data_IF_591470034146
#
_entry.id   IF_591470034146
#
_cell.length_a   1.000
_cell.length_b   1.000
_cell.length_c   1.000
_cell.angle_alpha   90.00
_cell.angle_beta   90.00
_cell.angle_gamma   90.00
#
_symmetry.space_group_name_H-M   'P 1'
#
loop_
_entity.id
_entity.type
_entity.pdbx_description
1 polymer ?
#
# COMPACT_ATOMS: atom_id res chain seq x y z
N UNK A 1 32.72 -2.88 13.07
CA UNK A 1 32.56 -1.37 12.10
C UNK A 1 31.09 -0.85 11.77
N UNK A 2 30.82 -2.26 11.39
CA UNK A 2 29.06 -2.26 10.59
C UNK A 2 28.26 -2.26 11.81
N UNK A 3 27.59 -1.37 12.05
CA UNK A 3 26.87 -1.62 13.40
C UNK A 3 25.39 -1.17 12.33
N UNK A 4 24.52 -2.12 12.77
CA UNK A 4 22.42 -1.87 12.46
C UNK A 4 22.16 -1.85 13.59
N UNK A 5 20.90 -0.92 13.87
CA UNK A 5 20.37 -0.86 15.46
C UNK A 5 19.28 -0.58 15.02
N UNK A 6 18.45 -1.25 16.19
CA UNK A 6 16.82 -0.53 16.18
C UNK A 6 17.06 0.16 17.26
N UNK A 7 15.99 1.85 17.40
CA UNK A 7 16.66 2.35 18.40
C UNK A 7 15.07 3.37 18.39
N UNK A 8 14.91 3.14 19.79
CA UNK A 8 13.32 4.15 20.21
C UNK A 8 14.15 5.89 20.18
N UNK A 9 12.84 6.42 19.79
CA UNK A 9 13.27 7.46 19.20
C UNK A 9 11.69 8.44 20.38
N UNK A 10 11.81 9.70 21.55
CA UNK A 10 10.50 10.35 21.49
C UNK A 10 10.27 11.56 20.51
N UNK A 11 10.43 11.63 19.53
CA UNK A 11 9.59 12.65 18.63
C UNK A 11 8.25 11.92 18.39
N UNK A 12 7.50 13.19 17.89
CA UNK A 12 5.90 13.23 17.81
C UNK A 12 5.34 12.56 16.36
N UNK A 13 6.54 12.39 15.67
CA UNK A 13 6.31 11.83 14.75
C UNK A 13 5.86 10.40 14.67
N UNK A 14 4.83 9.32 14.07
CA UNK A 14 4.39 8.15 13.82
C UNK A 14 4.88 7.09 13.20
N UNK A 15 5.39 7.88 12.16
CA UNK A 15 6.32 6.91 11.01
C UNK A 15 7.57 6.75 11.50
N UNK A 16 8.09 5.21 11.17
CA UNK A 16 9.84 4.76 11.26
C UNK A 16 10.25 5.26 10.29
N UNK A 17 11.54 5.68 10.22
CA UNK A 17 12.28 6.69 9.35
C UNK A 17 14.06 5.69 9.85
N UNK A 18 15.34 5.59 8.67
CA UNK A 18 16.21 5.37 8.91
C UNK A 18 17.71 6.66 8.75
N UNK A 19 18.60 6.26 9.37
CA UNK A 19 19.81 7.19 9.05
C UNK A 19 20.94 6.35 8.95
N UNK A 20 21.54 6.47 7.82
CA UNK A 20 22.52 5.61 6.98
C UNK A 20 23.78 6.53 7.14
N UNK A 21 24.96 5.88 7.69
CA UNK A 21 26.51 6.26 7.03
C UNK A 21 26.71 5.46 5.98
N UNK A 22 27.28 6.63 5.07
CA UNK A 22 27.75 5.59 3.53
C UNK A 22 29.05 6.33 3.49
N UNK A 23 30.33 5.31 2.95
CA UNK A 23 31.35 6.14 2.73
C UNK A 23 31.51 6.61 1.61
N UNK A 24 31.51 8.17 1.42
CA UNK A 24 31.22 9.18 0.29
C UNK A 24 32.20 8.61 -1.29
N UNK A 25 32.76 7.45 -0.73
CA UNK A 25 33.95 7.69 -1.80
C UNK A 25 33.44 6.31 -2.88
N UNK A 26 32.67 5.37 -2.01
CA UNK A 26 32.37 4.23 -2.64
C UNK A 26 30.96 3.95 -2.80
N UNK A 27 30.34 4.53 -1.71
CA UNK A 27 28.37 4.29 -1.48
C UNK A 27 28.29 3.59 -0.96
N UNK A 28 29.41 2.70 -0.29
CA UNK A 28 29.54 1.73 0.91
C UNK A 28 28.84 2.08 2.32
N UNK A 29 27.54 1.25 2.52
CA UNK A 29 26.33 1.73 3.42
C UNK A 29 27.73 1.08 4.69
N UNK A 30 28.51 1.77 5.44
CA UNK A 30 28.72 1.14 6.63
C UNK A 30 27.89 0.88 7.89
N UNK A 31 26.74 1.41 8.10
CA UNK A 31 25.44 1.34 9.23
C UNK A 31 24.41 2.05 8.54
N UNK A 32 23.17 1.54 9.65
CA UNK A 32 22.06 2.21 9.35
C UNK A 32 21.44 1.50 10.65
N UNK A 33 21.18 2.80 11.27
CA UNK A 33 19.73 2.78 12.49
C UNK A 33 18.57 3.05 11.85
N UNK A 34 17.50 1.98 12.46
CA UNK A 34 16.43 2.39 12.50
C UNK A 34 15.94 3.07 13.66
N UNK A 35 14.90 3.93 13.33
CA UNK A 35 14.27 4.94 14.36
C UNK A 35 12.82 4.47 14.39
N UNK A 36 12.42 4.41 15.82
CA UNK A 36 11.16 3.60 16.14
C UNK A 36 10.32 4.79 16.69
N UNK A 37 9.58 5.81 16.41
CA UNK A 37 8.72 6.93 17.42
C UNK A 37 7.74 6.15 18.53
N UNK A 38 7.72 6.83 19.19
CA UNK A 38 7.27 6.76 20.36
C UNK A 38 5.54 6.44 20.03
N UNK A 39 5.01 7.34 19.57
CA UNK A 39 3.84 7.25 19.23
C UNK A 39 3.13 5.86 18.30
N UNK A 40 4.25 5.31 17.10
CA UNK A 40 3.48 4.48 16.35
C UNK A 40 2.84 3.46 16.50
N UNK A 41 2.35 3.16 17.79
CA UNK A 41 1.33 2.67 18.04
C UNK A 41 -0.24 2.86 17.87
N UNK A 42 -0.44 4.53 18.22
CA UNK A 42 -1.47 5.69 18.10
C UNK A 42 -2.10 4.89 16.33
N UNK A 43 -0.91 4.96 15.36
CA UNK A 43 -1.32 4.50 14.04
C UNK A 43 -1.53 3.73 14.09
N UNK A 44 -0.76 2.45 14.65
CA UNK A 44 -1.27 1.21 14.22
C UNK A 44 -2.65 0.84 14.56
N UNK A 45 -3.29 1.50 15.87
CA UNK A 45 -5.00 0.80 16.49
C UNK A 45 -5.34 1.67 15.52
N UNK A 46 -5.73 2.98 14.81
CA UNK A 46 -6.75 3.39 13.98
C UNK A 46 -6.39 2.39 12.22
N UNK A 47 -5.11 2.29 12.00
CA UNK A 47 -5.09 1.51 10.72
C UNK A 47 -5.67 -0.29 10.94
N UNK A 48 -5.41 -0.70 12.13
CA UNK A 48 -6.27 -2.06 12.18
C UNK A 48 -7.20 -2.00 12.02
N UNK A 49 -7.91 -1.12 13.02
CA UNK A 49 -9.61 -0.96 12.79
C UNK A 49 -10.33 -0.64 11.58
N UNK A 50 -9.77 0.51 10.87
CA UNK A 50 -10.02 0.87 9.48
C UNK A 50 -10.17 0.00 8.64
N UNK A 51 -9.19 -1.05 8.73
CA UNK A 51 -8.89 -2.00 7.20
C UNK A 51 -8.92 -3.31 7.48
N UNK A 52 -8.58 -3.87 9.20
CA UNK A 52 -8.63 -5.46 9.06
C UNK A 52 -9.96 -5.47 9.77
N UNK A 53 -10.83 -4.76 10.51
CA UNK A 53 -11.93 -4.80 11.48
C UNK A 53 -12.98 -5.79 10.97
N UNK A 54 -13.30 -5.30 10.01
CA UNK A 54 -14.61 -6.36 8.76
C UNK A 54 -13.52 -8.02 8.77
N UNK A 55 -12.34 -8.60 8.65
CA UNK A 55 -12.19 -9.16 8.26
C UNK A 55 -11.28 -10.28 9.90
N UNK A 56 -11.10 -9.16 10.82
CA UNK A 56 -10.69 -9.23 12.05
C UNK A 56 -10.94 -9.26 13.37
N UNK A 57 -12.10 -9.88 13.62
CA UNK A 57 -12.71 -9.59 15.30
C UNK A 57 -11.67 -9.20 16.23
N UNK A 58 -9.93 -9.52 16.44
CA UNK A 58 -9.19 -9.24 16.84
C UNK A 58 -9.03 -7.57 16.93
N UNK A 59 -9.33 -7.25 15.74
CA UNK A 59 -8.51 -5.74 15.13
C UNK A 59 -9.92 -4.99 15.83
N UNK A 60 -10.83 -4.91 16.28
CA UNK A 60 -12.40 -4.34 17.02
C UNK A 60 -11.50 -3.97 18.16
N UNK A 61 -10.97 -3.08 18.00
CA UNK A 61 -10.33 -2.41 19.56
C UNK A 61 -9.72 -1.32 19.40
N UNK A 62 -10.02 -0.78 20.31
CA UNK A 62 -9.11 0.81 20.79
C UNK A 62 -7.53 0.28 21.19
N UNK A 63 -7.17 -0.51 21.58
CA UNK A 63 -5.84 -0.81 22.40
C UNK A 63 -5.32 -2.33 21.34
N UNK A 64 -4.67 -2.12 20.86
CA UNK A 64 -3.83 -3.28 20.20
C UNK A 64 -3.32 -4.03 20.97
N UNK A 65 -3.30 -5.64 21.15
CA UNK A 65 -2.12 -6.25 21.29
C UNK A 65 -1.37 -6.59 21.08
N UNK A 66 -0.04 -6.72 22.36
CA UNK A 66 0.85 -6.82 22.13
C UNK A 66 1.26 -7.79 20.80
N UNK A 67 0.84 -8.75 20.24
CA UNK A 67 0.26 -9.23 18.99
C UNK A 67 0.34 -8.23 18.02
N UNK A 68 -0.12 -7.35 18.31
CA UNK A 68 -0.57 -6.65 16.82
C UNK A 68 0.39 -5.73 16.28
N UNK A 69 0.53 -5.62 17.83
CA UNK A 69 1.82 -4.58 17.58
C UNK A 69 3.62 -4.78 17.38
N UNK A 70 3.46 -6.41 17.67
CA UNK A 70 5.02 -6.68 17.10
C UNK A 70 4.75 -7.29 15.87
N UNK A 71 3.25 -7.69 15.12
CA UNK A 71 3.04 -7.99 13.23
C UNK A 71 3.49 -6.69 12.77
N UNK A 72 2.51 -5.79 13.24
CA UNK A 72 3.08 -4.22 12.45
C UNK A 72 4.47 -3.54 12.78
N UNK A 73 4.88 -4.09 13.68
CA UNK A 73 6.49 -3.38 13.77
C UNK A 73 7.78 -4.58 13.04
N UNK A 74 7.13 -5.54 12.99
CA UNK A 74 7.96 -6.67 11.97
C UNK A 74 7.70 -6.37 10.95
N UNK A 75 6.76 -5.67 9.93
CA UNK A 75 6.41 -5.21 8.34
C UNK A 75 7.48 -3.95 8.55
N UNK A 76 7.15 -3.06 9.35
CA UNK A 76 7.76 -1.72 9.37
C UNK A 76 9.15 -1.59 9.97
N UNK A 77 9.82 -2.59 10.18
CA UNK A 77 11.46 -2.41 10.49
C UNK A 77 12.06 -3.56 9.42
N UNK A 78 11.21 -4.61 8.79
CA UNK A 78 11.55 -4.99 8.11
C UNK A 78 11.76 -4.27 6.45
N UNK A 79 10.59 -3.48 6.14
CA UNK A 79 10.82 -2.82 5.71
C UNK A 79 11.73 -1.29 5.29
N UNK A 80 12.35 -1.06 6.60
CA UNK A 80 13.45 0.00 6.81
C UNK A 80 14.56 -0.80 6.61
N UNK A 81 14.96 -1.98 6.79
CA UNK A 81 15.53 -2.99 6.81
C UNK A 81 16.13 -3.05 5.28
N UNK A 82 15.18 -2.91 4.49
CA UNK A 82 15.13 -3.67 3.01
C UNK A 82 15.95 -2.06 2.33
N UNK A 83 15.31 -1.12 2.78
CA UNK A 83 15.89 0.04 2.59
C UNK A 83 17.33 0.78 2.87
N UNK A 84 17.73 0.33 4.03
CA UNK A 84 19.01 -0.06 4.64
C UNK A 84 20.01 -0.84 3.70
N UNK A 85 19.25 -2.27 3.19
CA UNK A 85 20.43 -2.95 2.16
C UNK A 85 20.39 -2.26 0.42
N UNK A 86 19.65 -1.11 0.30
CA UNK A 86 20.03 0.17 -1.04
C UNK A 86 18.76 -0.94 -1.56
N UNK A 87 17.82 -1.48 -0.79
CA UNK A 87 16.68 -1.58 -1.74
C UNK A 87 15.46 -0.91 -1.97
N UNK A 88 15.29 -0.22 -2.94
CA UNK A 88 14.28 0.48 -3.35
C UNK A 88 12.95 0.60 -3.08
N UNK A 89 11.90 1.76 -2.82
CA UNK A 89 10.56 1.46 -2.79
C UNK A 89 9.77 1.17 -3.95
N UNK A 90 9.14 -0.13 -4.25
CA UNK A 90 8.55 -0.52 -4.94
C UNK A 90 7.17 -1.06 -5.06
N UNK A 91 6.77 0.56 -5.76
CA UNK A 91 5.30 0.84 -5.36
C UNK A 91 4.08 0.13 -6.79
N UNK A 92 4.97 -0.58 -7.85
CA UNK A 92 4.13 -1.65 -8.70
C UNK A 92 3.99 -3.27 -7.75
N UNK A 93 4.58 -2.96 -6.88
CA UNK A 93 4.52 -4.30 -6.09
C UNK A 93 3.05 -4.72 -5.74
N UNK A 94 2.73 -4.26 -5.30
CA UNK A 94 1.41 -4.30 -4.51
C UNK A 94 0.34 -4.75 -5.34
N UNK A 95 0.64 -4.20 -7.09
CA UNK A 95 -0.51 -4.92 -7.97
C UNK A 95 0.17 -5.71 -8.74
N UNK A 96 0.97 -6.65 -7.93
CA UNK A 96 1.42 -7.98 -8.79
C UNK A 96 0.62 -9.21 -9.01
N UNK A 97 -0.08 -9.57 -7.97
CA UNK A 97 -0.99 -10.81 -7.61
C UNK A 97 -2.51 -10.74 -8.28
N UNK A 98 -3.02 -11.39 -8.72
CA UNK A 98 -4.58 -11.31 -8.84
C UNK A 98 -5.13 -11.20 -7.39
N UNK A 99 -5.88 -10.49 -7.44
CA UNK A 99 -6.83 -9.53 -6.14
C UNK A 99 -7.67 -10.44 -5.77
N UNK A 100 -8.59 -11.66 -6.34
CA UNK A 100 -9.21 -12.97 -5.75
C UNK A 100 -8.49 -13.78 -5.59
N UNK A 101 -6.93 -13.98 -5.18
CA UNK A 101 -5.92 -14.76 -4.62
C UNK A 101 -5.39 -14.48 -3.46
N UNK A 102 -5.72 -12.99 -3.24
CA UNK A 102 -4.95 -12.37 -1.66
C UNK A 102 -6.25 -12.61 -0.92
N UNK A 103 -7.57 -13.88 -1.16
CA UNK A 103 -8.46 -14.30 -0.23
C UNK A 103 -7.95 -15.95 -0.58
N UNK A 104 -7.23 -16.48 -1.13
CA UNK A 104 -6.75 -17.61 -0.73
C UNK A 104 -5.79 -17.85 0.88
N UNK A 105 -5.99 -18.57 1.04
CA UNK A 105 -5.24 -19.36 2.48
C UNK A 105 -3.83 -19.91 1.79
N UNK A 106 -4.03 -20.68 0.98
CA UNK A 106 -2.72 -21.71 0.27
C UNK A 106 -1.55 -20.50 -0.94
N UNK A 107 -2.33 -19.57 -1.10
CA UNK A 107 -1.99 -18.41 -1.99
C UNK A 107 -1.01 -17.58 -1.37
N UNK A 108 -1.59 -17.11 0.27
CA UNK A 108 -0.93 -16.12 0.68
C UNK A 108 0.22 -16.40 1.34
N UNK A 109 -0.37 -17.56 1.86
CA UNK A 109 1.08 -18.09 2.99
C UNK A 109 2.20 -18.62 1.56
N UNK A 110 2.13 -18.99 0.48
CA UNK A 110 2.95 -19.01 -0.02
C UNK A 110 3.53 -18.04 -0.78
N UNK A 111 2.87 -16.93 -0.91
CA UNK A 111 3.39 -15.34 -1.96
C UNK A 111 3.57 -14.56 -1.34
N UNK A 112 2.91 -14.42 -0.24
CA UNK A 112 2.42 -13.32 1.02
C UNK A 112 1.62 -12.07 0.36
N UNK A 113 1.93 -10.77 0.62
CA UNK A 113 0.54 -10.23 -0.34
C UNK A 113 1.27 -9.00 -0.89
N UNK A 114 1.82 -8.88 -0.99
CA UNK A 114 2.61 -8.16 -2.20
C UNK A 114 4.15 -8.73 -2.80
N UNK A 115 4.33 -8.41 -4.29
CA UNK A 115 5.81 -8.50 -4.86
C UNK A 115 7.25 -8.36 -4.29
N UNK A 116 7.06 -7.36 -3.24
CA UNK A 116 7.85 -6.58 -2.76
C UNK A 116 7.42 -6.01 -0.90
N UNK A 117 8.24 -6.54 -0.52
CA UNK A 117 8.18 -5.78 0.98
C UNK A 117 8.30 -4.43 1.68
N UNK A 118 8.69 -3.39 0.40
CA UNK A 118 9.14 -2.47 -0.09
C UNK A 118 8.14 -1.06 -0.69
N UNK A 119 6.88 -1.69 -0.92
CA UNK A 119 5.32 -1.19 -0.86
C UNK A 119 4.52 -1.13 0.50
N UNK A 120 3.96 0.06 0.20
CA UNK A 120 2.95 0.08 1.49
C UNK A 120 2.33 -0.65 1.79
N UNK A 121 2.34 -1.76 1.46
CA UNK A 121 1.42 -3.08 2.03
C UNK A 121 1.88 -3.12 3.41
N UNK A 122 0.86 -3.42 4.87
CA UNK A 122 0.76 -3.42 5.67
C UNK A 122 0.12 -4.76 6.43
N UNK A 123 -1.59 -4.54 5.61
CA UNK A 123 -2.74 -5.48 5.64
C UNK A 123 -3.04 -5.73 4.52
N UNK A 124 -3.81 -7.06 4.91
CA UNK A 124 -4.80 -7.43 3.43
C UNK A 124 -6.08 -6.58 3.42
N UNK A 125 -6.00 -5.50 2.89
CA UNK A 125 -7.10 -4.57 3.15
C UNK A 125 -8.20 -5.15 2.10
N UNK A 126 -7.98 -6.11 0.94
CA UNK A 126 -9.12 -6.73 0.61
C UNK A 126 -9.64 -8.63 0.76
N UNK A 127 -9.26 -8.62 2.06
CA UNK A 127 -9.86 -9.78 3.07
C UNK A 127 -11.23 -9.10 3.52
N UNK A 128 -11.79 -10.39 3.99
CA UNK A 128 -13.26 -10.06 4.15
C UNK A 128 -13.80 -11.17 5.15
N UNK A 129 -15.11 -10.70 5.64
CA UNK A 129 -15.35 -11.39 6.55
C UNK A 129 -15.27 -13.00 6.70
N UNK A 130 -14.85 -13.87 7.40
CA UNK A 130 -14.67 -15.18 7.28
C UNK A 130 -13.27 -15.59 6.66
N UNK A 131 -12.64 -14.61 5.94
CA UNK A 131 -11.36 -14.88 5.69
C UNK A 131 -10.16 -15.27 6.38
N UNK A 132 -9.78 -14.53 7.45
CA UNK A 132 -9.29 -14.79 8.80
C UNK A 132 -9.36 -16.48 8.78
N UNK A 133 -10.54 -16.69 9.39
CA UNK A 133 -11.02 -18.17 9.82
C UNK A 133 -10.51 -19.30 9.10
N UNK A 134 -10.76 -18.42 7.28
CA UNK A 134 -10.20 -19.63 6.36
C UNK A 134 -8.83 -19.83 6.36
N UNK A 135 -7.77 -18.97 7.14
CA UNK A 135 -6.83 -19.05 7.24
C UNK A 135 -5.71 -18.27 6.44
N UNK A 136 -6.46 -17.08 5.85
CA UNK A 136 -6.01 -16.25 4.42
C UNK A 136 -5.04 -15.56 5.59
N UNK A 137 -3.66 -14.91 4.94
CA UNK A 137 -2.72 -14.14 5.50
C UNK A 137 -3.69 -12.74 5.85
N UNK A 138 -2.93 -12.35 7.06
CA UNK A 138 -3.83 -10.54 7.01
C UNK A 138 -2.64 -9.46 7.34
N UNK A 139 -0.79 -9.59 7.01
CA UNK A 139 -0.18 -9.03 7.21
C UNK A 139 0.91 -9.59 6.56
N UNK A 140 1.37 -8.51 5.74
CA UNK A 140 2.64 -8.49 4.59
C UNK A 140 4.03 -8.53 5.31
N UNK A 141 3.64 -9.50 6.27
CA UNK A 141 5.53 -9.65 6.84
C UNK A 141 6.36 -10.62 5.77
N UNK A 142 6.05 -10.84 4.54
CA UNK A 142 7.20 -11.69 3.89
C UNK A 142 7.71 -11.31 2.72
N UNK A 143 9.23 -11.51 2.61
CA UNK A 143 9.66 -10.84 1.30
C UNK A 143 9.04 -11.17 0.07
N UNK A 144 9.26 -10.71 -0.80
CA UNK A 144 8.72 -11.10 -2.47
C UNK A 144 9.86 -11.35 -3.16
N UNK A 145 8.91 -11.92 -4.14
CA UNK A 145 10.47 -11.90 -4.90
C UNK A 145 11.09 -11.34 -5.97
N UNK A 146 10.09 -9.84 -5.86
CA UNK A 146 11.30 -9.03 -6.20
C UNK A 146 11.91 -8.58 -5.21
N UNK A 147 12.27 -8.55 -3.56
CA UNK A 147 12.80 -8.39 -3.11
C UNK A 147 14.13 -9.32 -2.95
N UNK A 148 14.12 -10.49 -3.35
CA UNK A 148 15.25 -11.69 -3.76
C UNK A 148 15.71 -11.76 -5.11
N UNK A 149 15.54 -11.04 -6.13
CA UNK A 149 15.89 -10.47 -7.70
C UNK A 149 16.69 -8.99 -6.98
N UNK A 150 16.45 -8.03 -5.77
CA UNK A 150 17.57 -6.77 -6.14
C UNK A 150 18.53 -7.45 -5.55
N UNK A 151 18.28 -8.14 -3.55
CA UNK A 151 19.32 -8.49 -2.98
C UNK A 151 20.32 -9.29 -4.38
N UNK A 152 19.67 -10.37 -5.25
CA UNK A 152 20.56 -10.80 -6.08
C UNK A 152 21.51 -9.90 -6.77
N UNK A 153 20.69 -9.09 -7.71
CA UNK A 153 21.30 -8.11 -8.64
C UNK A 153 22.38 -7.17 -8.34
N UNK A 154 22.23 -6.60 -6.98
CA UNK A 154 22.68 -5.89 -5.98
C UNK A 154 24.59 -6.39 -5.16
N UNK A 155 24.04 -7.71 -4.30
CA UNK A 155 25.07 -8.38 -3.92
C UNK A 155 25.74 -9.87 -4.31
N UNK A 156 25.07 -9.91 -5.59
CA UNK A 156 25.95 -11.09 -5.90
C UNK A 156 27.29 -11.40 -7.06
N UNK A 157 28.46 -11.65 -6.43
CA UNK A 157 29.01 -11.70 -7.04
C UNK A 157 29.50 -12.06 -8.86
N UNK A 158 29.53 -11.71 -9.51
CA UNK A 158 29.85 -12.07 -10.94
C UNK A 158 31.23 -12.55 -11.18
N UNK A 159 31.25 -13.78 -11.69
CA UNK A 159 33.01 -14.28 -11.01
C UNK A 159 33.49 -13.95 -12.49
N UNK A 160 35.02 -13.36 -12.69
CA UNK A 160 35.81 -13.09 -13.56
C UNK A 160 35.42 -11.57 -13.65
N UNK A 161 34.65 -10.90 -12.89
CA UNK A 161 34.02 -9.52 -13.44
C UNK A 161 35.55 -8.61 -12.35
N UNK A 162 35.97 -7.61 -12.64
CA UNK A 162 36.87 -6.66 -11.97
C UNK A 162 35.96 -5.22 -11.80
N UNK A 163 35.62 -4.75 -13.09
CA UNK A 163 35.03 -3.12 -12.84
C UNK A 163 33.23 -3.63 -12.86
N UNK A 164 32.42 -2.63 -12.71
CA UNK A 164 30.98 -2.83 -12.59
C UNK A 164 30.51 -2.90 -14.25
N UNK A 165 31.06 -2.67 -14.91
CA UNK A 165 31.51 -2.87 -16.34
C UNK A 165 31.20 -3.90 -17.16
N UNK A 166 31.85 -5.22 -16.09
CA UNK A 166 31.84 -6.18 -16.90
C UNK A 166 30.79 -7.30 -15.83
N UNK A 167 30.18 -6.72 -14.81
CA UNK A 167 29.25 -7.14 -14.70
C UNK A 167 27.90 -6.87 -15.59
N UNK A 168 27.62 -6.10 -15.95
CA UNK A 168 26.20 -5.26 -16.97
C UNK A 168 26.27 -6.54 -17.72
N UNK A 169 26.54 -7.12 -18.72
CA UNK A 169 26.14 -8.47 -19.34
C UNK A 169 25.31 -9.64 -18.02
N UNK A 170 25.68 -9.92 -17.50
CA UNK A 170 25.15 -10.92 -16.40
C UNK A 170 24.14 -10.47 -16.03
N UNK A 171 24.04 -8.72 -15.30
CA UNK A 171 22.89 -8.49 -14.42
C UNK A 171 21.85 -8.08 -15.88
N UNK A 172 22.21 -7.83 -17.30
CA UNK A 172 21.01 -7.72 -18.32
C UNK A 172 20.30 -8.88 -18.54
N UNK A 173 21.09 -10.20 -17.94
CA UNK A 173 20.94 -11.25 -18.56
C UNK A 173 19.82 -11.35 -16.98
N UNK A 174 20.28 -11.34 -16.00
CA UNK A 174 19.24 -11.56 -15.02
C UNK A 174 18.05 -10.93 -14.97
N UNK A 175 18.15 -9.31 -15.67
CA UNK A 175 16.75 -8.77 -15.24
C UNK A 175 15.80 -9.54 -16.41
N UNK A 176 16.48 -9.86 -18.23
CA UNK A 176 15.96 -10.19 -18.96
C UNK A 176 15.37 -11.72 -19.04
N UNK A 177 15.53 -12.18 -18.12
CA UNK A 177 14.94 -13.42 -17.49
C UNK A 177 13.28 -13.36 -16.74
N UNK A 178 13.21 -11.74 -16.34
CA UNK A 178 12.10 -11.72 -15.56
C UNK A 178 11.14 -10.52 -16.43
N UNK A 179 11.45 -10.17 -17.62
CA UNK A 179 10.83 -9.45 -18.27
C UNK A 179 9.53 -10.16 -18.45
N UNK A 180 7.89 -9.10 -18.39
CA UNK A 180 7.09 -9.66 -18.66
C UNK A 180 6.20 -10.09 -17.73
N UNK A 181 7.15 -11.11 -16.22
CA UNK A 181 6.68 -11.01 -15.35
C UNK A 181 5.75 -10.13 -14.59
N UNK A 182 4.69 -9.60 -13.78
CA UNK A 182 4.54 -8.77 -13.33
C UNK A 182 5.48 -8.89 -11.96
N UNK A 183 5.47 -9.74 -11.02
CA UNK A 183 5.96 -9.61 -9.85
C UNK A 183 7.77 -8.75 -9.79
N UNK A 184 7.88 -8.68 -11.30
CA UNK A 184 8.92 -8.09 -11.19
C UNK A 184 9.16 -6.69 -11.72
N UNK A 185 7.93 -6.17 -12.13
CA UNK A 185 7.66 -5.02 -12.52
C UNK A 185 8.18 -4.02 -11.62
N UNK A 186 8.94 -2.91 -11.84
CA UNK A 186 9.63 -1.60 -10.65
C UNK A 186 9.11 -0.55 -10.97
N UNK A 187 8.78 0.55 -9.72
CA UNK A 187 8.14 1.54 -10.47
C UNK A 187 8.57 2.81 -9.12
N UNK A 188 9.53 3.16 -8.54
CA UNK A 188 9.87 4.21 -7.80
C UNK A 188 9.22 5.31 -6.87
N UNK A 189 8.03 5.54 -7.51
CA UNK A 189 7.14 6.75 -7.65
C UNK A 189 5.83 6.07 -7.62
N UNK A 190 4.86 6.55 -6.90
CA UNK A 190 3.91 6.46 -6.53
C UNK A 190 2.89 7.82 -6.91
N UNK A 191 3.40 8.80 -6.35
CA UNK A 191 2.62 10.15 -6.64
C UNK A 191 2.88 10.29 -8.21
N UNK A 192 2.11 11.08 -8.79
CA UNK A 192 1.99 11.77 -9.96
C UNK A 192 2.45 10.49 -10.95
N UNK A 193 2.46 9.18 -11.13
CA UNK A 193 2.35 7.83 -11.94
C UNK A 193 1.32 8.70 -12.60
N UNK A 194 1.11 8.34 -13.64
CA UNK A 194 0.24 8.25 -15.49
C UNK A 194 0.05 6.95 -15.09
N UNK A 195 0.97 5.73 -14.49
CA UNK A 195 0.42 4.52 -14.68
C UNK A 195 -0.49 3.92 -13.90
N UNK A 196 -1.61 3.40 -13.93
CA UNK A 196 -2.56 3.18 -12.88
C UNK A 196 -2.06 2.04 -12.02
N UNK A 197 -1.00 1.17 -12.72
CA UNK A 197 -0.99 -0.03 -12.11
C UNK A 197 0.28 0.31 -10.75
N UNK A 198 0.75 1.47 -11.08
CA UNK A 198 1.65 2.13 -10.06
C UNK A 198 1.08 2.85 -8.78
N UNK A 199 0.96 2.34 -7.42
CA UNK A 199 0.10 3.30 -6.67
C UNK A 199 0.58 2.65 -5.22
N UNK A 200 0.88 3.02 -4.32
CA UNK A 200 0.93 2.69 -2.58
C UNK A 200 0.37 2.02 -2.03
N UNK A 201 0.23 0.50 -1.95
CA UNK A 201 -0.66 -0.35 -1.51
C UNK A 201 -2.39 -0.68 -2.28
N UNK A 202 -2.35 -0.25 -3.10
CA UNK A 202 -3.29 -0.27 -4.25
C UNK A 202 -3.83 -1.70 -3.75
N UNK A 203 -2.89 -2.99 -3.59
CA UNK A 203 -3.16 -4.46 -3.38
C UNK A 203 -4.52 -5.00 -4.49
N UNK A 204 -3.69 -6.09 -5.34
CA UNK A 204 -4.21 -6.42 -6.52
C UNK A 204 -4.02 -6.11 -7.48
N UNK A 205 -4.10 -6.85 -8.83
CA UNK A 205 -3.89 -7.04 -9.81
C UNK A 205 -5.23 -6.12 -11.00
N UNK A 206 -6.25 -6.06 -10.22
CA UNK A 206 -8.06 -5.45 -10.71
C UNK A 206 -8.15 -4.47 -9.54
N UNK A 207 -7.72 -3.34 -9.92
CA UNK A 207 -7.89 -2.24 -8.72
C UNK A 207 -9.62 -1.98 -8.85
N UNK A 208 -10.22 -2.25 -9.68
CA UNK A 208 -11.32 -1.87 -9.40
C UNK A 208 -12.32 -3.25 -8.17
N UNK A 209 -11.58 -4.33 -8.78
CA UNK A 209 -12.73 -5.22 -7.79
C UNK A 209 -11.38 -4.97 -6.48
N UNK A 210 -10.24 -4.52 -5.91
CA UNK A 210 -9.99 -4.29 -5.24
C UNK A 210 -10.61 -3.25 -3.90
N UNK A 211 -11.04 -2.46 -4.80
CA UNK A 211 -11.29 -0.88 -4.21
C UNK A 211 -13.14 -1.26 -4.04
N UNK A 212 -13.38 -1.99 -4.91
CA UNK A 212 -15.25 -2.46 -4.46
C UNK A 212 -14.81 -3.55 -2.94
N UNK A 213 -13.96 -4.52 -2.87
CA UNK A 213 -13.72 -5.16 -1.67
C UNK A 213 -13.59 -4.13 -0.35
N UNK A 214 -12.78 -3.08 -0.88
CA UNK A 214 -12.19 -2.33 0.34
C UNK A 214 -13.16 -1.13 0.85
N UNK A 215 -14.40 -1.10 -0.14
CA UNK A 215 -15.09 -0.22 0.03
C UNK A 215 -16.37 -1.07 0.95
N UNK A 216 -16.15 -2.25 0.35
CA UNK A 216 -17.42 -3.31 1.32
C UNK A 216 -16.85 -3.51 2.85
N UNK A 217 -15.78 -3.66 3.14
CA UNK A 217 -14.96 -3.34 4.33
C UNK A 217 -14.94 -1.90 5.07
N UNK A 218 -15.08 -0.98 4.70
CA UNK A 218 -15.31 0.66 5.02
C UNK A 218 -17.04 0.51 5.31
N UNK A 219 -17.80 0.11 4.90
CA UNK A 219 -19.29 0.27 5.22
C UNK A 219 -19.54 -1.13 6.24
N UNK A 220 -19.01 -1.96 6.31
CA UNK A 220 -19.46 -3.13 7.16
C UNK A 220 -18.77 -2.22 8.74
N UNK A 221 -17.51 -1.54 8.87
CA UNK A 221 -17.09 -0.96 9.80
C UNK A 221 -18.03 0.33 10.58
N UNK A 222 -18.59 0.91 9.50
CA UNK A 222 -19.28 2.30 9.44
C UNK A 222 -20.77 1.86 10.44
N UNK A 223 -20.96 0.08 10.01
CA UNK A 223 -22.26 -0.50 10.27
C UNK A 223 -21.83 -0.91 11.81
N UNK A 224 -21.35 -1.54 12.13
CA UNK A 224 -20.95 -2.30 13.68
C UNK A 224 -19.75 -1.10 14.32
N UNK A 225 -19.30 -0.67 13.92
CA UNK A 225 -18.04 0.02 14.74
C UNK A 225 -18.59 0.68 15.88
N UNK A 226 -20.13 1.17 16.25
CA UNK A 226 -20.22 1.95 16.93
C UNK A 226 -20.81 0.56 18.11
N UNK A 227 -21.01 -0.39 17.84
CA UNK A 227 -20.97 -1.40 18.91
C UNK A 227 -19.54 -1.43 19.07
N UNK A 228 -19.00 -1.99 18.49
CA UNK A 228 -17.32 -2.54 19.01
C UNK A 228 -16.86 -1.27 20.01
N UNK A 229 -16.96 -0.09 19.88
CA UNK A 229 -16.59 0.70 20.53
C UNK A 229 -17.33 1.21 21.38
N UNK A 230 -18.53 1.24 21.83
CA UNK A 230 -19.43 1.07 23.53
C UNK A 230 -18.45 0.48 24.22
N UNK A 231 -18.72 1.70 25.40
CA UNK A 231 -18.36 1.66 26.75
C UNK A 231 -16.40 1.93 26.66
N UNK A 232 -16.01 2.07 25.41
CA UNK A 232 -14.22 2.42 25.67
C UNK A 232 -14.13 3.68 24.27
N UNK A 233 -14.99 4.63 24.45
CA UNK A 233 -14.94 6.12 23.68
C UNK A 233 -15.93 6.58 24.08
N UNK A 234 -15.81 7.27 25.44
CA UNK A 234 -16.94 8.11 26.31
C UNK A 234 -17.56 9.27 25.84
N UNK A 235 -16.12 10.00 25.26
CA UNK A 235 -15.89 11.41 25.05
C UNK A 235 -16.80 11.12 23.19
N UNK A 236 -16.58 10.51 22.12
CA UNK A 236 -16.82 10.16 20.89
C UNK A 236 -15.65 10.42 19.94
N UNK A 237 -14.63 11.01 21.01
CA UNK A 237 -13.48 11.49 19.97
C UNK A 237 -12.75 10.19 18.79
N UNK A 238 -12.77 9.12 19.60
CA UNK A 238 -11.89 8.00 18.58
C UNK A 238 -13.37 7.82 17.45
N UNK A 239 -14.38 7.82 17.40
CA UNK A 239 -15.29 7.73 16.44
C UNK A 239 -14.78 8.73 15.55
N UNK A 240 -15.20 9.96 15.91
CA UNK A 240 -14.70 11.09 15.14
C UNK A 240 -13.49 11.25 14.25
N UNK A 241 -12.66 10.29 14.63
CA UNK A 241 -11.14 10.72 14.05
C UNK A 241 -11.30 9.18 13.19
N UNK A 242 -12.13 8.20 13.62
CA UNK A 242 -12.08 7.23 12.70
C UNK A 242 -13.09 7.42 11.55
N UNK A 243 -14.23 8.32 11.36
CA UNK A 243 -14.78 8.57 10.84
C UNK A 243 -14.21 9.57 9.77
N UNK A 244 -13.45 10.42 10.20
CA UNK A 244 -12.26 11.68 9.48
C UNK A 244 -11.48 10.38 8.64
N UNK A 245 -10.75 9.72 9.08
CA UNK A 245 -10.19 8.37 8.29
C UNK A 245 -10.75 7.52 7.51
N UNK A 246 -12.29 7.27 7.42
CA UNK A 246 -12.95 6.35 6.68
C UNK A 246 -12.94 7.33 5.61
N UNK A 247 -13.72 8.79 5.40
CA UNK A 247 -13.59 9.47 4.63
C UNK A 247 -12.07 9.59 3.85
N UNK A 248 -11.41 9.62 4.38
CA UNK A 248 -9.99 9.91 4.21
C UNK A 248 -9.61 8.69 2.87
N UNK A 249 -9.88 7.93 3.59
CA UNK A 249 -9.99 6.59 2.77
C UNK A 249 -10.93 6.41 1.46
N UNK A 250 -11.90 6.64 1.41
CA UNK A 250 -13.12 6.55 0.40
C UNK A 250 -12.43 7.71 -0.77
N UNK A 251 -11.89 8.72 -0.65
CA UNK A 251 -11.26 9.58 -1.12
C UNK A 251 -9.84 9.20 -1.66
N UNK A 252 -9.02 8.07 -1.22
CA UNK A 252 -8.35 7.85 -1.56
C UNK A 252 -8.88 6.41 -2.88
N UNK A 253 -9.85 5.44 -2.28
CA UNK A 253 -9.77 4.53 -3.48
C UNK A 253 -10.36 5.32 -4.38
N UNK A 254 -11.11 6.29 -4.37
CA UNK A 254 -11.88 6.96 -5.71
C UNK A 254 -10.59 7.70 -6.65
N UNK A 255 -9.60 8.45 -5.73
CA UNK A 255 -8.39 8.90 -6.18
C UNK A 255 -7.35 7.82 -7.35
N UNK A 256 -7.40 6.91 -6.55
CA UNK A 256 -6.52 5.50 -7.56
C UNK A 256 -7.44 4.87 -8.43
N UNK A 257 -9.07 5.32 -8.90
CA UNK A 257 -9.58 4.75 -9.48
C UNK A 257 -9.68 6.02 -11.04
N UNK A 258 -9.52 7.55 -10.39
CA UNK A 258 -8.94 7.83 -11.30
C UNK A 258 -7.87 8.13 -11.96
N UNK A 259 -6.43 7.37 -11.63
CA UNK A 259 -5.32 7.07 -12.29
C UNK A 259 -5.62 6.77 -13.73
N UNK A 260 -6.76 5.80 -13.94
CA UNK A 260 -7.21 5.24 -15.36
C UNK A 260 -7.02 6.25 -16.46
N UNK A 261 -8.05 7.80 -15.35
CA UNK A 261 -8.44 8.68 -16.55
C UNK A 261 -6.99 9.52 -16.93
N UNK A 262 -6.90 9.55 -18.34
CA UNK A 262 -5.35 9.99 -19.43
C UNK A 262 -4.81 9.04 -18.71
N UNK A 263 -4.58 7.92 -17.80
CA UNK A 263 -3.77 7.07 -17.80
C UNK A 263 -3.22 6.45 -18.89
N UNK A 264 -1.57 6.17 -18.33
CA UNK A 264 -1.01 5.46 -19.56
C UNK A 264 0.15 4.23 -19.41
N UNK A 265 0.41 3.29 -19.49
CA UNK A 265 0.71 2.10 -19.41
C UNK A 265 2.16 2.35 -19.85
N UNK A 266 3.29 2.70 -18.77
CA UNK A 266 4.62 2.64 -18.98
C UNK A 266 5.21 1.22 -18.94
N UNK A 267 5.82 1.19 -19.79
CA UNK A 267 6.68 -0.69 -19.58
C UNK A 267 8.12 -0.20 -20.06
N UNK A 268 8.94 -0.71 -19.33
CA UNK A 268 10.33 -1.06 -19.30
C UNK A 268 10.65 -1.20 -20.97
N UNK A 269 11.68 -0.38 -21.65
CA UNK A 269 11.85 -0.92 -23.00
C UNK A 269 13.65 -0.81 -23.32
N UNK A 270 14.01 -1.86 -23.76
CA UNK A 270 15.51 -1.74 -23.99
C UNK A 270 15.56 -1.45 -25.66
N UNK A 271 16.95 -1.46 -26.06
CA UNK A 271 17.25 -1.55 -27.42
C UNK A 271 16.84 -2.77 -28.27
N UNK A 272 16.36 -3.23 -29.39
CA UNK A 272 15.32 -4.32 -29.31
C UNK A 272 14.10 -4.94 -28.54
N UNK A 273 13.36 -3.87 -28.01
CA UNK A 273 12.10 -4.61 -27.61
C UNK A 273 10.99 -4.05 -28.52
N UNK A 274 10.67 -4.97 -28.85
CA UNK A 274 9.38 -5.34 -30.05
C UNK A 274 8.21 -4.38 -28.95
N UNK A 275 7.66 -3.94 -27.77
CA UNK A 275 6.99 -3.58 -27.59
C UNK A 275 6.72 -2.39 -26.83
N UNK A 276 5.89 -0.98 -27.43
CA UNK A 276 5.48 0.57 -27.15
C UNK A 276 6.20 0.77 -25.58
N UNK A 277 6.77 1.65 -25.53
CA UNK A 277 7.18 2.03 -24.19
C UNK A 277 6.03 2.84 -23.31
N UNK A 278 4.95 3.31 -24.22
CA UNK A 278 3.91 3.59 -23.35
C UNK A 278 2.58 3.17 -24.63
N UNK A 279 1.79 2.92 -23.65
CA UNK A 279 0.20 2.35 -24.11
C UNK A 279 -0.99 3.03 -23.32
N UNK A 280 -1.77 4.01 -24.27
CA UNK A 280 -3.07 4.59 -23.85
C UNK A 280 -3.65 3.78 -22.42
N UNK A 281 -4.23 3.77 -21.63
CA UNK A 281 -5.22 3.25 -21.00
C UNK A 281 -6.60 3.10 -21.96
N UNK A 282 -7.44 1.87 -22.42
CA UNK A 282 -8.26 2.25 -23.19
C UNK A 282 -9.38 2.92 -22.76
N UNK A 283 -9.92 2.97 -23.87
CA UNK A 283 -11.12 3.76 -23.48
C UNK A 283 -12.50 3.77 -22.62
N UNK A 284 -12.87 2.06 -22.57
CA UNK A 284 -13.56 1.91 -21.99
C UNK A 284 -13.23 1.70 -20.68
N UNK A 285 -11.84 1.38 -20.31
CA UNK A 285 -11.31 1.29 -19.00
C UNK A 285 -11.36 2.54 -18.32
N UNK A 286 -11.15 3.62 -19.12
CA UNK A 286 -11.19 4.63 -18.53
C UNK A 286 -12.61 5.28 -17.89
N UNK A 287 -13.82 5.20 -18.79
CA UNK A 287 -15.01 4.99 -18.77
C UNK A 287 -15.68 4.56 -17.55
N UNK A 288 -14.55 3.32 -17.20
CA UNK A 288 -15.45 2.28 -15.76
C UNK A 288 -15.03 2.97 -14.91
N UNK A 289 -13.42 3.61 -14.59
CA UNK A 289 -13.25 4.77 -13.88
C UNK A 289 -13.92 5.37 -13.26
N UNK A 290 -13.94 6.36 -14.59
CA UNK A 290 -15.32 7.63 -13.81
C UNK A 290 -15.98 6.96 -13.52
N UNK A 291 -16.78 6.61 -13.90
CA UNK A 291 -18.11 6.11 -13.48
C UNK A 291 -17.98 5.34 -11.70
N UNK A 292 -16.99 3.98 -11.81
CA UNK A 292 -17.33 4.06 -10.40
C UNK A 292 -16.62 4.78 -9.70
N UNK A 293 -15.76 5.47 -9.89
CA UNK A 293 -15.44 6.64 -9.00
C UNK A 293 -16.33 7.84 -8.47
N UNK A 294 -17.46 8.40 -9.39
CA UNK A 294 -18.49 8.80 -8.92
C UNK A 294 -19.49 8.34 -8.38
N UNK A 295 -19.73 6.96 -8.68
CA UNK A 295 -20.68 5.87 -7.83
C UNK A 295 -20.10 6.42 -6.34
N UNK A 296 -18.89 5.63 -5.95
CA UNK A 296 -18.01 5.45 -4.48
C UNK A 296 -18.71 6.63 -3.87
N UNK A 297 -18.35 8.09 -4.69
CA UNK A 297 -18.21 9.48 -4.20
C UNK A 297 -19.80 10.01 -3.88
N UNK A 298 -20.64 9.31 -4.38
CA UNK A 298 -22.04 10.31 -4.52
C UNK A 298 -22.72 9.39 -3.88
N UNK A 299 -22.91 8.19 -3.50
CA UNK A 299 -23.20 7.17 -1.98
C UNK A 299 -22.85 7.54 -1.02
N UNK A 300 -22.94 8.11 -0.25
CA UNK A 300 -22.08 8.78 1.00
C UNK A 300 -22.67 9.01 2.04
N UNK A 301 -24.28 7.88 2.09
CA UNK A 301 -25.71 8.13 2.77
C UNK A 301 -25.06 6.65 3.84
N UNK A 302 -24.16 5.65 3.94
CA UNK A 302 -24.07 4.70 4.48
C UNK A 302 -22.89 5.38 5.94
N UNK A 303 -22.51 6.60 5.64
CA UNK A 303 -21.46 7.29 6.50
C UNK A 303 -22.29 7.83 7.07
N UNK A 304 -23.67 8.66 6.83
CA UNK A 304 -24.34 10.06 7.56
C UNK A 304 -25.49 8.93 8.24
N UNK A 305 -25.94 7.52 7.89
CA UNK A 305 -27.09 7.15 8.90
C UNK A 305 -26.37 6.09 9.51
N UNK A 306 -24.75 5.41 9.54
CA UNK A 306 -25.09 4.15 10.06
C UNK A 306 -23.78 4.30 11.71
N UNK A 307 -24.01 3.11 12.37
CA UNK A 307 -23.44 3.34 13.89
C UNK A 307 -22.40 4.72 14.03
N UNK A 308 -20.90 4.18 13.50
CA UNK A 308 -20.20 5.08 13.69
C UNK A 308 -20.75 6.75 13.81
N UNK A 309 -20.88 7.33 12.45
CA UNK A 309 -21.64 8.20 12.84
C UNK A 309 -22.59 8.93 13.72
N UNK A 310 -23.57 8.56 14.29
CA UNK A 310 -24.68 8.78 14.63
C UNK A 310 -24.91 9.81 15.64
N UNK A 311 -23.61 10.31 16.18
CA UNK A 311 -23.50 10.94 17.45
C UNK A 311 -22.09 11.79 17.10
N UNK A 312 -21.39 11.63 15.89
CA UNK A 312 -20.15 12.57 15.54
C UNK A 312 -20.74 13.94 14.79
N UNK A 313 -20.21 14.84 15.33
CA UNK A 313 -20.80 16.48 14.72
C UNK A 313 -20.35 16.85 13.21
N UNK A 314 -19.14 16.99 13.05
CA UNK A 314 -18.97 16.96 11.61
C UNK A 314 -19.28 16.19 10.59
N UNK A 315 -19.77 15.24 10.10
CA UNK A 315 -20.46 14.04 9.59
C UNK A 315 -20.31 14.67 8.12
N UNK A 316 -21.58 16.06 8.26
CA UNK A 316 -22.48 16.65 6.84
C UNK A 316 -20.87 17.06 5.89
N UNK A 317 -20.17 18.14 7.03
CA UNK A 317 -19.03 18.19 6.11
C UNK A 317 -17.99 17.89 5.51
N UNK A 318 -17.82 16.56 6.53
CA UNK A 318 -16.88 15.51 5.78
C UNK A 318 -17.61 15.09 4.13
N UNK A 319 -18.63 14.84 3.75
CA UNK A 319 -19.01 14.13 2.76
C UNK A 319 -19.26 15.29 1.59
N UNK A 320 -19.04 16.69 2.48
CA UNK A 320 -19.29 17.77 1.60
C UNK A 320 -18.13 17.84 0.80
N UNK A 321 -16.88 18.01 1.86
CA UNK A 321 -15.25 17.91 1.56
C UNK A 321 -15.03 17.04 0.64
N UNK A 322 -15.46 15.61 0.57
CA UNK A 322 -15.25 14.54 -0.30
C UNK A 322 -15.51 14.57 -1.73
N UNK A 323 -16.86 15.03 -1.74
CA UNK A 323 -17.29 15.67 -2.99
C UNK A 323 -16.74 16.51 -4.07
N UNK A 324 -16.55 17.85 -3.58
CA UNK A 324 -15.60 18.58 -4.19
C UNK A 324 -14.46 17.76 -3.89
N UNK A 325 -13.57 17.61 -3.23
CA UNK A 325 -12.14 16.93 -3.90
C UNK A 325 -12.42 15.79 -4.88
N UNK A 326 -13.46 15.60 -5.27
CA UNK A 326 -13.91 14.32 -6.33
C UNK A 326 -13.86 15.47 -7.90
N UNK A 327 -14.91 16.08 -7.43
CA UNK A 327 -15.14 16.80 -8.87
C UNK A 327 -13.77 17.89 -9.17
N UNK A 328 -12.88 18.23 -8.25
CA UNK A 328 -11.69 18.91 -8.46
C UNK A 328 -10.97 18.19 -9.25
N UNK A 329 -10.67 17.08 -8.68
CA UNK A 329 -9.81 16.29 -9.10
C UNK A 329 -9.80 15.92 -10.56
N UNK A 330 -11.43 15.26 -10.89
CA UNK A 330 -11.53 15.66 -12.26
C UNK A 330 -11.61 16.27 -13.16
N UNK A 331 -12.04 18.00 -12.90
CA UNK A 331 -11.52 19.09 -13.25
C UNK A 331 -10.08 19.16 -13.78
N UNK A 332 -9.20 18.26 -13.16
CA UNK A 332 -7.60 18.86 -13.30
C UNK A 332 -7.37 17.80 -13.67
N UNK A 333 -8.06 16.61 -14.38
CA UNK A 333 -7.82 15.70 -15.32
C UNK A 333 -8.07 16.47 -16.84
N UNK A 334 -9.09 16.92 -16.77
CA UNK A 334 -9.33 17.59 -18.42
C UNK A 334 -7.80 17.90 -19.15
N UNK A 335 -7.12 18.95 -18.41
CA UNK A 335 -6.09 19.13 -18.86
C UNK A 335 -5.34 18.00 -19.37
N UNK A 336 -5.24 16.80 -18.32
CA UNK A 336 -4.50 15.67 -19.33
C UNK A 336 -5.21 14.81 -20.64
N UNK A 337 -6.27 15.30 -20.93
CA UNK A 337 -7.10 14.58 -21.99
C UNK A 337 -7.13 15.07 -23.43
N UNK A 338 -5.97 16.29 -23.67
CA UNK A 338 -6.00 16.57 -24.50
C UNK A 338 -4.19 16.27 -25.07
#
# INVERSE_FOLDING_TARGET
>A
LYNNCVRRTGTSNSELYTASWVDPRSGEILGTDIFVPFNFTAAIQKELLLTLSAADPEARTTQPSARQIADALTVMVARRAASAFGVMPNYAASSAYPTDSLRSPSFTRKNGLASSITDDVFYNVVAQPGDKERGVKLVADALGPYDYLVVEWLYKPVPGAVTPQDEAPELRRLLASKEGDPRFFFAQYASGAYDPRVGAGDLGDDLFRSVALQSANLKYVAEHGDEWLSGRDGDYKFREELLTDMVLRVNALASQLMRYIGGVYMNPVYEGTARPACTAVPREVQRRALREALALTADLGWIDRQGVSKNVYNRVQACEYLQRRTARTLLEKLGTLD
#
